data_IF_033704604340
#
_entry.id   IF_033704604340
#
_cell.length_a   1.000
_cell.length_b   1.000
_cell.length_c   1.000
_cell.angle_alpha   90.00
_cell.angle_beta   90.00
_cell.angle_gamma   90.00
#
_symmetry.space_group_name_H-M   'P 1'
#
loop_
_entity.id
_entity.type
_entity.pdbx_description
1 polymer ?
#
# COMPACT_ATOMS: atom_id res chain seq x y z
N UNK A 1 -11.81 40.01 -2.80
CA UNK A 1 -12.62 38.38 -3.74
C UNK A 1 -11.77 37.75 -4.18
N UNK A 2 -11.91 36.57 -3.81
CA UNK A 2 -11.13 35.15 -4.02
C UNK A 2 -10.90 34.55 -5.59
N UNK A 3 -9.72 34.53 -6.22
CA UNK A 3 -10.00 34.92 -7.30
C UNK A 3 -9.72 33.01 -7.87
N UNK A 4 -10.80 31.96 -7.98
CA UNK A 4 -11.13 30.54 -8.25
C UNK A 4 -9.52 30.21 -9.38
N UNK A 5 -9.18 29.02 -8.99
CA UNK A 5 -8.37 28.36 -9.97
C UNK A 5 -8.84 27.84 -10.32
N UNK A 6 -9.32 27.44 -11.87
CA UNK A 6 -9.65 26.10 -12.32
C UNK A 6 -8.53 25.18 -12.85
N UNK A 7 -8.29 24.44 -12.64
CA UNK A 7 -7.31 23.74 -12.94
C UNK A 7 -8.05 22.75 -14.27
N UNK A 8 -7.43 23.80 -15.43
CA UNK A 8 -8.46 23.02 -16.52
C UNK A 8 -6.80 22.18 -17.03
N UNK A 9 -6.48 20.77 -17.30
CA UNK A 9 -5.94 19.98 -17.53
C UNK A 9 -6.29 19.83 -19.35
N UNK A 10 -5.52 20.79 -20.17
CA UNK A 10 -5.75 20.59 -21.15
C UNK A 10 -4.61 19.17 -21.90
N UNK A 11 -5.38 18.60 -23.15
CA UNK A 11 -4.71 17.28 -23.20
C UNK A 11 -3.64 17.62 -23.85
N UNK A 12 -2.76 16.96 -23.52
CA UNK A 12 -1.11 16.54 -23.67
C UNK A 12 -1.42 15.33 -25.00
N UNK A 13 -1.43 15.77 -25.90
CA UNK A 13 -1.86 14.77 -26.81
C UNK A 13 -2.97 14.09 -27.60
N UNK A 14 -3.19 13.50 -28.49
CA UNK A 14 -4.73 13.61 -29.02
C UNK A 14 -5.07 12.14 -28.60
N UNK A 15 -5.14 11.84 -27.20
CA UNK A 15 -5.49 11.25 -26.49
C UNK A 15 -7.16 11.19 -26.38
N UNK A 16 -8.36 10.41 -26.87
CA UNK A 16 -9.40 10.54 -26.15
C UNK A 16 -9.84 10.78 -24.93
N UNK A 17 -10.20 11.36 -24.31
CA UNK A 17 -10.63 11.89 -23.15
C UNK A 17 -12.34 10.80 -22.87
N UNK A 18 -12.43 10.39 -21.87
CA UNK A 18 -13.70 9.78 -21.37
C UNK A 18 -14.68 11.44 -21.28
N UNK A 19 -15.52 11.69 -21.27
CA UNK A 19 -16.83 12.85 -21.15
C UNK A 19 -17.37 12.98 -20.13
N UNK A 20 -16.35 12.26 -19.01
CA UNK A 20 -17.10 12.31 -17.57
C UNK A 20 -16.22 12.26 -16.36
N UNK A 21 -14.65 12.67 -16.25
CA UNK A 21 -13.84 13.32 -15.40
C UNK A 21 -14.16 14.22 -14.58
N UNK A 22 -14.98 13.75 -13.42
CA UNK A 22 -14.99 15.07 -12.51
C UNK A 22 -13.83 16.16 -12.54
N UNK A 23 -14.04 17.83 -12.98
CA UNK A 23 -13.22 18.73 -12.74
C UNK A 23 -13.42 18.99 -11.23
N UNK A 24 -11.72 19.21 -10.66
CA UNK A 24 -12.10 19.61 -9.09
C UNK A 24 -11.86 21.27 -9.15
N UNK A 25 -12.40 21.75 -8.74
CA UNK A 25 -12.17 22.97 -8.43
C UNK A 25 -11.31 23.71 -7.50
N UNK A 26 -10.08 24.20 -7.37
CA UNK A 26 -9.46 24.68 -6.28
C UNK A 26 -9.49 26.06 -6.26
N UNK A 27 -10.66 26.41 -4.98
CA UNK A 27 -10.49 27.71 -4.72
C UNK A 27 -9.76 28.48 -3.59
N UNK A 28 -8.71 29.04 -3.90
CA UNK A 28 -8.17 29.83 -2.39
C UNK A 28 -8.49 30.09 -1.72
N UNK A 29 -7.87 30.07 -0.36
CA UNK A 29 -8.73 30.31 1.04
C UNK A 29 -7.46 29.98 1.67
N UNK A 30 -7.93 31.25 3.11
CA UNK A 30 -7.38 31.39 3.80
C UNK A 30 -6.60 30.13 4.66
N UNK A 31 -5.78 29.92 5.27
CA UNK A 31 -5.51 28.63 6.07
C UNK A 31 -5.66 29.48 7.44
N UNK A 32 -6.75 28.65 7.79
CA UNK A 32 -6.65 28.59 9.57
C UNK A 32 -6.06 28.12 10.23
N UNK A 33 -5.64 28.67 11.23
CA UNK A 33 -4.38 28.36 12.24
C UNK A 33 -5.00 27.16 12.94
N UNK A 34 -5.79 26.48 13.06
CA UNK A 34 -6.79 25.20 13.65
C UNK A 34 -5.64 24.03 13.33
N UNK A 35 -5.37 22.70 13.94
CA UNK A 35 -4.44 21.47 13.84
C UNK A 35 -5.15 20.94 13.05
N UNK A 36 -4.52 20.61 11.83
CA UNK A 36 -4.93 19.60 11.14
C UNK A 36 -4.64 17.90 11.52
N UNK A 37 -5.46 17.29 11.16
CA UNK A 37 -5.10 15.52 11.55
C UNK A 37 -4.99 15.32 10.08
N UNK A 38 -3.88 15.04 10.22
CA UNK A 38 -2.93 14.39 8.82
C UNK A 38 -3.57 12.72 8.63
N UNK A 39 -3.57 12.07 7.67
CA UNK A 39 -3.77 10.69 7.07
C UNK A 39 -2.11 10.14 7.70
N UNK A 40 -2.47 8.90 8.03
CA UNK A 40 -1.23 8.34 8.36
C UNK A 40 -0.40 8.29 7.32
N UNK A 41 0.97 8.53 7.30
CA UNK A 41 1.69 7.76 6.11
C UNK A 41 1.97 6.66 5.86
N UNK A 42 1.26 6.65 4.33
CA UNK A 42 1.07 5.35 4.04
C UNK A 42 2.23 4.16 3.66
N UNK A 43 3.60 5.11 3.38
CA UNK A 43 5.07 4.51 3.62
C UNK A 43 5.10 3.83 4.74
N UNK A 44 5.08 3.99 5.54
CA UNK A 44 5.69 4.25 7.06
C UNK A 44 4.26 2.99 7.57
N UNK A 45 3.38 3.23 7.64
CA UNK A 45 2.33 2.05 7.62
C UNK A 45 3.03 0.61 7.40
N UNK A 46 2.71 0.79 5.53
CA UNK A 46 3.12 -0.72 5.19
C UNK A 46 4.57 -1.65 5.43
N UNK A 47 5.52 -0.78 5.80
CA UNK A 47 6.60 -0.91 6.71
C UNK A 47 6.67 -1.37 7.91
N UNK A 48 5.59 -0.52 8.96
CA UNK A 48 5.74 -1.17 10.17
C UNK A 48 4.52 -2.51 10.52
N UNK A 49 4.04 -2.89 9.47
CA UNK A 49 2.95 -3.86 8.87
C UNK A 49 3.69 -5.08 8.83
N UNK A 50 4.61 -4.59 8.09
CA UNK A 50 5.58 -6.19 7.57
C UNK A 50 6.56 -6.10 8.95
N UNK A 51 7.24 -5.63 9.01
CA UNK A 51 8.07 -5.20 10.67
C UNK A 51 7.23 -6.37 11.62
N UNK A 52 5.81 -5.87 12.09
CA UNK A 52 5.30 -6.60 13.23
C UNK A 52 5.15 -7.65 12.84
N UNK A 53 4.62 -8.26 11.07
CA UNK A 53 4.24 -9.58 10.54
C UNK A 53 5.72 -10.90 10.96
N UNK A 54 7.43 -9.98 10.47
CA UNK A 54 8.32 -10.66 10.62
C UNK A 54 8.55 -11.00 12.50
N UNK A 55 8.42 -10.35 13.29
CA UNK A 55 8.37 -10.51 14.73
C UNK A 55 7.00 -11.51 14.90
N UNK A 56 7.98 -12.05 16.25
CA UNK A 56 6.38 -13.42 16.49
C UNK A 56 6.18 -12.06 17.83
N UNK A 57 4.74 -12.69 18.21
CA UNK A 57 3.50 -12.16 18.83
C UNK A 57 3.14 -10.98 18.66
N UNK A 58 2.23 -10.71 19.63
CA UNK A 58 1.06 -9.33 19.22
C UNK A 58 1.82 -8.25 19.05
N UNK A 59 1.51 -7.03 17.97
CA UNK A 59 2.13 -5.66 18.07
C UNK A 59 0.55 -4.70 17.78
N UNK A 60 0.56 -3.70 18.33
CA UNK A 60 -0.49 -2.40 18.19
C UNK A 60 0.13 -1.41 17.41
N UNK A 61 -0.24 -0.89 16.00
CA UNK A 61 -0.28 -0.02 15.31
C UNK A 61 -1.04 0.93 15.39
N UNK A 62 -1.34 2.10 16.36
CA UNK A 62 -2.24 3.20 16.82
C UNK A 62 -1.86 4.42 15.96
N UNK A 63 -2.90 5.31 15.57
CA UNK A 63 -2.72 6.62 15.31
C UNK A 63 -3.75 6.80 13.84
N UNK A 64 -4.54 5.86 13.45
CA UNK A 64 -5.70 5.83 12.46
C UNK A 64 -6.45 5.00 12.62
N UNK A 65 -7.48 5.61 11.69
CA UNK A 65 -9.11 4.86 11.66
C UNK A 65 -8.96 3.74 10.48
N UNK A 66 -8.81 4.25 9.31
CA UNK A 66 -8.22 3.63 8.34
C UNK A 66 -7.07 3.36 8.05
N UNK A 67 -6.97 2.19 7.14
CA UNK A 67 -5.94 1.55 6.15
C UNK A 67 -6.16 2.34 4.98
N UNK A 68 -5.22 2.97 4.37
CA UNK A 68 -5.77 3.08 3.02
C UNK A 68 -4.72 2.10 1.64
N UNK A 69 -5.61 2.05 0.45
CA UNK A 69 -5.89 0.70 -0.26
C UNK A 69 -4.35 -0.05 -0.53
N UNK A 70 -3.06 1.01 -0.35
CA UNK A 70 -1.66 0.26 -0.18
C UNK A 70 -1.48 -0.50 0.60
N UNK A 71 -1.76 -0.09 2.71
CA UNK A 71 -2.02 -0.93 3.20
C UNK A 71 -2.74 -2.33 3.49
N UNK A 72 -4.14 -2.14 2.82
CA UNK A 72 -5.05 -3.04 2.81
C UNK A 72 -4.29 -4.08 2.06
N UNK A 73 -4.01 -3.76 1.30
CA UNK A 73 -3.14 -4.31 0.12
C UNK A 73 -2.12 -5.42 0.60
N UNK A 74 -1.25 -4.68 1.19
CA UNK A 74 -0.25 -5.76 1.89
C UNK A 74 -0.75 -6.25 2.94
N UNK A 75 -1.72 -5.83 4.18
CA UNK A 75 -2.41 -6.45 4.96
C UNK A 75 -3.05 -7.92 4.25
N UNK A 76 -3.44 -7.77 3.34
CA UNK A 76 -4.28 -9.02 2.73
C UNK A 76 -3.51 -10.42 1.65
N UNK A 77 -2.42 -9.42 1.49
CA UNK A 77 -0.98 -10.71 1.26
C UNK A 77 -0.78 -11.51 2.55
N UNK A 78 -0.14 -10.71 3.56
CA UNK A 78 0.59 -11.06 4.82
C UNK A 78 -0.72 -12.13 5.43
N UNK A 79 -2.04 -11.67 5.66
CA UNK A 79 -2.78 -12.91 5.92
C UNK A 79 -3.18 -13.75 5.04
N UNK A 80 -2.85 -13.52 3.83
CA UNK A 80 -2.57 -15.14 2.84
C UNK A 80 -1.12 -15.82 3.53
N UNK A 81 -0.40 -15.49 3.73
CA UNK A 81 0.57 -15.62 4.40
C UNK A 81 1.10 -16.52 5.92
N UNK A 82 -0.57 -15.88 6.67
CA UNK A 82 -0.30 -16.39 7.92
C UNK A 82 -0.53 -15.48 8.93
N UNK A 83 -0.53 -14.25 8.62
CA UNK A 83 -0.21 -13.34 9.88
C UNK A 83 -1.80 -12.79 10.33
N UNK A 84 -2.14 -13.21 11.62
CA UNK A 84 -3.39 -12.44 11.80
C UNK A 84 -3.54 -10.99 12.11
N UNK A 85 -4.63 -10.22 11.90
CA UNK A 85 -5.12 -8.57 11.84
C UNK A 85 -6.45 -8.79 12.77
N UNK A 86 -6.48 -8.03 13.43
CA UNK A 86 -7.75 -7.63 14.75
C UNK A 86 -7.72 -6.24 14.05
N UNK A 87 -8.72 -5.41 14.17
CA UNK A 87 -9.17 -3.98 13.97
C UNK A 87 -9.30 -3.52 15.36
N UNK A 88 -8.75 -2.67 15.94
CA UNK A 88 -8.86 -1.89 17.32
C UNK A 88 -9.44 -0.66 17.23
N UNK A 89 -9.80 -0.32 18.56
CA UNK A 89 -10.00 1.39 18.46
C UNK A 89 -8.63 2.30 18.00
N UNK A 90 -8.55 3.01 17.01
CA UNK A 90 -7.80 3.84 16.55
C UNK A 90 -6.73 3.37 15.93
N UNK A 91 -6.88 1.82 15.07
CA UNK A 91 -5.77 0.98 14.54
C UNK A 91 -5.89 -0.33 14.35
N UNK A 92 -4.75 -1.15 14.12
CA UNK A 92 -4.79 -2.24 14.36
C UNK A 92 -3.71 -3.38 14.87
N UNK A 93 -4.36 -4.21 15.28
CA UNK A 93 -3.41 -5.67 16.62
C UNK A 93 -3.14 -6.60 15.18
N UNK A 94 -1.64 -6.85 15.08
CA UNK A 94 -1.03 -7.36 14.14
C UNK A 94 -0.49 -9.17 15.02
N UNK A 95 -0.99 -9.95 15.26
CA UNK A 95 -0.42 -10.76 15.63
C UNK A 95 0.58 -11.92 14.48
N UNK A 96 2.38 -11.43 14.77
CA UNK A 96 3.27 -11.23 13.86
C UNK A 96 3.68 -12.84 13.71
N UNK A 97 4.15 -13.55 12.87
CA UNK A 97 4.42 -14.89 12.64
C UNK A 97 5.70 -15.27 12.89
N UNK A 98 6.73 -14.20 12.69
CA UNK A 98 8.02 -14.30 12.31
C UNK A 98 8.37 -15.13 11.25
N UNK A 99 9.84 -14.69 10.45
CA UNK A 99 10.57 -15.47 9.62
C UNK A 99 9.82 -16.78 9.25
N UNK A 100 10.03 -17.97 10.17
CA UNK A 100 9.49 -19.02 10.45
C UNK A 100 7.72 -19.76 9.81
N UNK A 101 7.23 -18.52 10.54
CA UNK A 101 5.92 -18.79 10.80
C UNK A 101 5.18 -18.54 9.48
N UNK A 102 5.16 -18.07 8.37
CA UNK A 102 5.23 -17.81 7.06
C UNK A 102 4.93 -19.49 6.37
N UNK A 103 3.64 -19.10 5.94
CA UNK A 103 3.23 -20.53 4.87
C UNK A 103 2.74 -19.64 3.48
N UNK A 104 3.13 -21.19 2.75
CA UNK A 104 2.40 -20.93 1.62
C UNK A 104 1.23 -20.43 0.97
N UNK A 105 1.40 -19.60 0.25
CA UNK A 105 -0.02 -18.81 -0.01
C UNK A 105 -0.96 -19.82 -1.22
N UNK A 106 -2.48 -20.11 -0.87
CA UNK A 106 -3.25 -21.17 -1.14
C UNK A 106 -3.59 -20.03 -3.19
N UNK A 107 -3.35 -19.05 -3.01
CA UNK A 107 -3.56 -18.21 -4.32
C UNK A 107 -2.60 -17.55 -4.77
N UNK A 108 -2.26 -16.36 -6.02
CA UNK A 108 -1.68 -14.99 -5.99
C UNK A 108 -1.96 -13.97 -5.10
N UNK A 109 -0.66 -13.50 -4.56
CA UNK A 109 -0.44 -12.74 -3.98
C UNK A 109 -1.12 -11.40 -4.49
N UNK A 110 -1.95 -10.55 -4.27
CA UNK A 110 -2.22 -9.24 -4.99
C UNK A 110 -2.16 -8.25 -4.10
N UNK A 111 -1.24 -7.71 -5.15
CA UNK A 111 -0.31 -6.08 -4.43
C UNK A 111 -0.99 -5.19 -4.69
N UNK A 112 -2.93 -4.88 -5.28
CA UNK A 112 -3.18 -3.97 -5.76
C UNK A 112 -1.93 -2.81 -6.86
N UNK A 113 -2.38 -1.66 -6.30
CA UNK A 113 -1.30 -0.59 -7.24
C UNK A 113 -0.25 -0.14 -6.60
N UNK A 114 -0.12 -0.89 -5.52
CA UNK A 114 1.40 -0.86 -4.38
C UNK A 114 2.38 -1.24 -5.20
N UNK A 115 3.25 -0.20 -5.55
CA UNK A 115 4.23 -0.98 -5.70
C UNK A 115 5.34 -1.02 -4.67
N UNK A 116 5.26 -0.39 -3.39
CA UNK A 116 5.65 -0.53 -2.17
C UNK A 116 5.66 -2.02 -1.79
N UNK A 117 4.79 -2.41 -1.21
CA UNK A 117 3.84 -3.77 -1.52
C UNK A 117 4.17 -4.91 -1.74
N UNK A 118 4.47 -4.50 -3.20
CA UNK A 118 4.96 -5.64 -3.99
C UNK A 118 6.45 -5.96 -3.93
N UNK A 119 7.21 -4.74 -3.83
CA UNK A 119 8.88 -4.91 -3.70
C UNK A 119 8.95 -5.44 -2.42
N UNK A 120 8.48 -5.37 -1.39
CA UNK A 120 8.59 -5.37 -0.20
C UNK A 120 8.19 -7.06 0.05
N UNK A 121 7.10 -7.45 -0.62
CA UNK A 121 6.35 -8.89 -0.69
C UNK A 121 7.64 -9.78 -1.65
N UNK A 122 8.16 -9.31 -2.47
CA UNK A 122 9.35 -9.69 -3.18
C UNK A 122 10.50 -9.94 -2.76
N UNK A 123 10.71 -9.05 -1.61
CA UNK A 123 11.83 -8.79 -1.04
C UNK A 123 11.55 -10.28 0.22
N UNK A 124 10.39 -10.04 1.01
CA UNK A 124 9.75 -11.17 1.82
C UNK A 124 10.01 -12.93 1.63
N UNK A 125 9.44 -12.84 0.54
CA UNK A 125 9.25 -14.35 -0.41
C UNK A 125 10.54 -15.21 -0.92
N UNK A 126 11.46 -13.94 -1.28
CA UNK A 126 12.42 -14.31 -1.61
C UNK A 126 13.77 -15.27 -0.79
N UNK A 127 13.01 -14.94 0.64
CA UNK A 127 13.43 -15.41 1.99
C UNK A 127 13.03 -16.59 2.42
N UNK A 128 11.68 -17.11 1.85
CA UNK A 128 10.78 -18.71 1.89
C UNK A 128 11.22 -19.73 1.38
N UNK A 129 10.98 -20.46 1.82
CA UNK A 129 11.37 -22.22 0.82
C UNK A 129 10.48 -22.45 0.14
N UNK A 130 9.23 -21.76 0.06
CA UNK A 130 8.13 -22.09 -1.19
C UNK A 130 7.95 -21.14 -2.34
N UNK A 131 7.54 -21.72 -2.92
CA UNK A 131 7.15 -20.85 -4.59
C UNK A 131 6.08 -19.72 -4.05
N UNK A 132 6.22 -18.26 -4.35
CA UNK A 132 4.78 -17.35 -3.94
C UNK A 132 4.68 -16.75 -5.49
N UNK A 133 3.20 -16.90 -6.24
CA UNK A 133 3.10 -16.08 -7.13
C UNK A 133 2.59 -14.57 -6.59
N UNK A 134 3.35 -13.58 -7.37
CA UNK A 134 2.92 -12.00 -7.09
C UNK A 134 2.58 -10.99 -8.34
N UNK A 135 0.93 -10.70 -8.09
CA UNK A 135 0.78 -9.75 -9.23
C UNK A 135 0.43 -8.28 -8.66
N UNK A 136 0.01 -7.35 -9.64
CA UNK A 136 -1.03 -6.21 -9.00
C UNK A 136 -1.84 -5.89 -10.39
N UNK A 137 -1.84 -4.82 -10.51
CA UNK A 137 -3.20 -3.58 -11.29
C UNK A 137 -2.39 -3.90 -12.77
N UNK A 138 -2.78 -3.20 -13.27
CA UNK A 138 -2.24 -3.40 -15.04
C UNK A 138 -1.37 -1.95 -14.74
N UNK A 139 -1.20 -1.31 -14.15
CA UNK A 139 -0.15 -0.40 -13.62
C UNK A 139 0.91 -0.53 -13.26
N UNK A 140 0.57 -1.55 -12.51
CA UNK A 140 1.36 -2.28 -11.31
C UNK A 140 1.97 -2.95 -12.49
N UNK A 141 2.02 -4.09 -13.08
CA UNK A 141 2.32 -5.37 -13.98
C UNK A 141 3.02 -4.13 -15.10
N UNK A 142 2.93 -3.23 -15.85
CA UNK A 142 3.81 -2.08 -16.43
C UNK A 142 4.93 -1.54 -15.58
N UNK A 143 5.04 -1.75 -14.49
CA UNK A 143 6.53 -1.03 -13.88
C UNK A 143 8.02 -2.00 -13.86
N UNK A 144 9.04 -1.52 -14.21
CA UNK A 144 10.29 -2.05 -14.19
C UNK A 144 10.68 -2.88 -12.71
N UNK A 145 10.94 -3.94 -12.67
CA UNK A 145 10.99 -4.59 -11.21
C UNK A 145 12.59 -5.13 -11.39
N UNK A 146 12.77 -5.77 -12.55
CA UNK A 146 14.44 -6.04 -13.19
C UNK A 146 15.69 -6.21 -12.24
N UNK A 147 15.80 -4.80 -11.69
CA UNK A 147 16.93 -3.99 -10.93
C UNK A 147 16.68 -5.09 -9.22
N UNK A 148 15.30 -4.82 -8.96
CA UNK A 148 15.20 -5.50 -7.71
C UNK A 148 15.10 -7.25 -7.99
N UNK A 149 14.54 -8.11 -8.78
CA UNK A 149 14.80 -9.20 -9.33
C UNK A 149 16.55 -9.76 -9.76
N UNK A 150 17.25 -8.97 -10.51
CA UNK A 150 18.81 -9.42 -10.30
C UNK A 150 19.13 -9.14 -9.09
N UNK A 151 19.15 -8.35 -8.45
CA UNK A 151 19.77 -8.45 -6.78
C UNK A 151 19.26 -9.31 -5.77
N UNK A 152 18.34 -10.22 -6.02
CA UNK A 152 17.54 -11.10 -5.30
C UNK A 152 18.43 -12.19 -5.88
N UNK A 153 18.98 -12.39 -7.05
CA UNK A 153 19.04 -13.66 -7.75
C UNK A 153 20.29 -13.90 -7.27
N UNK A 154 20.38 -15.14 -6.95
CA UNK A 154 21.75 -15.71 -6.53
C UNK A 154 23.27 -15.84 -7.30
#
# INVERSE_FOLDING_TARGET
MAKGWVSKWGPRGKGHRPSHIPAIEIIPTSIDNKPWKLPPSKSHIIRKILLCALSKGKHTLLGFDELGEDAESMQRCLTQLGVQFETVENGIEITGVGIEGFHRSPSVLHAGNSGTALRLLIGLTSRLDFISMIDGDASLRNRNHTTLLSALSP
#
